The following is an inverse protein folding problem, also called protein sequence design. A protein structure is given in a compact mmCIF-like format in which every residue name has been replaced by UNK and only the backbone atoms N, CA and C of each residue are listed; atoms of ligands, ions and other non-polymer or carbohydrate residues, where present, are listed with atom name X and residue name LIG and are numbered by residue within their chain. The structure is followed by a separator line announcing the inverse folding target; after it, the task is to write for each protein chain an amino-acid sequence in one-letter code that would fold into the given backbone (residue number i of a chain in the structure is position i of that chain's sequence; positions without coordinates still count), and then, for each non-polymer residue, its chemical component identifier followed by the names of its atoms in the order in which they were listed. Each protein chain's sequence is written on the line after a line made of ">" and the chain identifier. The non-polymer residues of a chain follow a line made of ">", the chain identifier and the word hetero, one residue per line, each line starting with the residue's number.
data_IF_700974147093
#
_entry.id   IF_700974147093
#
_cell.length_a   1.000
_cell.length_b   1.000
_cell.length_c   1.000
_cell.angle_alpha   90.00
_cell.angle_beta   90.00
_cell.angle_gamma   90.00
#
_symmetry.space_group_name_H-M   'P 1'
#
loop_
_entity.id
_entity.type
_entity.pdbx_description
1 polymer ?
#
# COMPACT_ATOMS: atom_id res chain seq x y z
N UNK A 1 53.47 -22.37 -34.43
CA UNK A 1 55.00 -21.69 -35.82
C UNK A 1 55.32 -19.91 -35.81
N UNK A 2 55.75 -19.47 -35.15
CA UNK A 2 56.22 -18.93 -35.08
C UNK A 2 56.46 -17.57 -36.61
N UNK A 3 57.68 -16.51 -36.47
CA UNK A 3 58.58 -15.54 -35.54
C UNK A 3 57.97 -14.38 -35.98
N UNK A 4 58.20 -13.24 -35.17
CA UNK A 4 59.50 -12.60 -34.94
C UNK A 4 59.52 -11.18 -36.07
N UNK A 5 59.82 -10.03 -35.80
CA UNK A 5 60.67 -9.11 -36.15
C UNK A 5 60.49 -7.84 -35.81
N UNK A 6 61.56 -7.80 -35.19
CA UNK A 6 61.56 -6.68 -34.68
C UNK A 6 61.76 -4.91 -35.98
N UNK A 7 62.27 -4.18 -35.38
CA UNK A 7 63.30 -3.12 -35.80
C UNK A 7 62.70 -1.51 -35.50
N UNK A 8 62.72 -0.29 -34.94
CA UNK A 8 63.47 0.55 -34.20
C UNK A 8 63.19 1.80 -35.19
N UNK A 9 63.21 2.82 -34.77
CA UNK A 9 63.71 4.20 -35.82
C UNK A 9 63.16 5.30 -35.23
N UNK A 10 62.54 6.14 -33.97
CA UNK A 10 63.67 7.27 -33.76
C UNK A 10 62.91 8.65 -34.25
N UNK A 11 62.94 9.34 -33.67
CA UNK A 11 63.15 10.88 -33.78
C UNK A 11 61.53 11.58 -33.40
N UNK A 12 61.47 11.98 -32.27
CA UNK A 12 62.16 13.41 -32.02
C UNK A 12 61.22 14.39 -32.52
N UNK A 13 60.16 15.30 -31.61
CA UNK A 13 59.80 17.00 -32.14
C UNK A 13 58.74 17.00 -31.52
N UNK A 14 58.66 17.80 -30.10
CA UNK A 14 58.05 18.84 -29.46
C UNK A 14 55.99 18.78 -29.17
N UNK A 15 56.67 18.87 -28.15
CA UNK A 15 55.53 19.50 -27.26
C UNK A 15 54.66 20.46 -27.41
N UNK A 16 53.47 20.67 -27.45
CA UNK A 16 52.74 21.22 -27.51
C UNK A 16 51.06 21.17 -27.05
N UNK A 17 51.34 21.59 -25.87
CA UNK A 17 50.05 22.21 -25.15
C UNK A 17 48.60 22.37 -26.13
N UNK A 18 48.01 21.70 -25.68
CA UNK A 18 46.35 21.95 -26.26
C UNK A 18 45.68 21.87 -24.41
N UNK A 19 45.81 22.76 -24.30
CA UNK A 19 44.65 23.26 -23.20
C UNK A 19 43.09 23.30 -23.40
N UNK A 20 42.92 21.98 -23.50
CA UNK A 20 41.16 21.30 -22.78
C UNK A 20 40.35 22.85 -22.18
N UNK A 21 40.20 23.37 -23.13
CA UNK A 21 38.69 24.95 -23.01
C UNK A 21 37.91 23.92 -22.30
N UNK A 22 38.40 23.21 -20.94
CA UNK A 22 36.89 23.37 -20.22
C UNK A 22 36.21 24.59 -19.94
N UNK A 23 34.95 24.43 -20.90
CA UNK A 23 33.69 25.62 -21.11
C UNK A 23 33.36 25.19 -19.50
N UNK A 24 33.59 26.30 -18.72
CA UNK A 24 33.45 27.24 -16.99
C UNK A 24 32.15 27.49 -17.89
N UNK A 25 30.56 26.62 -17.49
CA UNK A 25 29.53 26.84 -17.50
C UNK A 25 29.47 27.64 -16.26
N UNK A 26 29.09 28.98 -16.44
CA UNK A 26 28.94 30.05 -15.52
C UNK A 26 27.60 29.34 -14.77
N UNK A 27 28.25 29.24 -13.37
CA UNK A 27 27.46 28.90 -11.89
C UNK A 27 27.22 30.11 -11.28
N UNK A 28 26.15 30.62 -12.08
CA UNK A 28 25.49 31.50 -11.34
C UNK A 28 24.06 31.02 -10.22
N UNK A 29 24.95 30.32 -9.27
CA UNK A 29 24.07 29.89 -8.07
C UNK A 29 24.36 31.16 -7.23
N UNK A 30 23.38 31.86 -6.99
CA UNK A 30 23.58 32.57 -5.85
C UNK A 30 23.54 32.05 -3.98
N UNK A 31 25.31 32.10 -3.67
CA UNK A 31 25.14 31.65 -2.09
C UNK A 31 24.83 33.01 -1.40
N UNK A 32 23.77 33.03 -1.36
CA UNK A 32 22.27 33.62 -0.51
C UNK A 32 21.68 32.26 0.27
N UNK A 33 22.35 32.38 1.43
CA UNK A 33 21.52 31.22 2.72
C UNK A 33 20.10 31.72 2.97
N UNK A 34 19.85 30.96 3.05
CA UNK A 34 17.74 31.07 3.35
C UNK A 34 17.77 31.37 5.00
N UNK A 35 17.11 31.80 5.32
CA UNK A 35 16.54 32.07 6.76
C UNK A 35 15.18 31.62 6.51
N UNK A 36 15.31 30.60 7.66
CA UNK A 36 13.97 29.62 7.62
C UNK A 36 13.67 28.95 9.08
N UNK A 37 12.74 29.02 9.22
CA UNK A 37 11.92 28.42 10.46
C UNK A 37 11.28 27.35 9.88
N UNK A 38 11.14 26.36 10.83
CA UNK A 38 10.05 24.66 10.90
C UNK A 38 9.68 25.13 11.69
N UNK A 39 8.23 25.21 11.56
CA UNK A 39 7.11 25.28 12.31
C UNK A 39 5.91 24.03 12.01
N UNK A 40 5.00 23.95 12.96
CA UNK A 40 4.16 22.94 13.27
C UNK A 40 2.62 23.23 12.07
N UNK A 41 1.88 22.77 11.92
CA UNK A 41 0.46 22.52 11.22
C UNK A 41 -0.70 23.96 12.40
N UNK A 42 0.11 24.05 13.50
CA UNK A 42 -0.51 24.74 14.19
C UNK A 42 0.24 26.19 14.14
N UNK A 43 1.28 26.58 13.33
CA UNK A 43 2.01 27.77 13.62
C UNK A 43 3.23 27.81 14.38
N UNK A 44 3.26 26.58 15.38
CA UNK A 44 4.21 26.94 16.75
C UNK A 44 5.67 26.40 15.75
N UNK A 45 7.03 27.17 16.43
CA UNK A 45 8.46 27.04 15.69
C UNK A 45 8.51 26.13 16.67
N UNK A 46 9.36 24.87 16.11
CA UNK A 46 9.97 23.98 16.43
C UNK A 46 11.56 23.97 16.74
N UNK A 47 11.92 25.02 16.87
CA UNK A 47 13.12 25.79 16.60
C UNK A 47 13.27 27.20 16.58
N UNK A 48 14.56 27.89 16.96
CA UNK A 48 15.33 28.42 16.45
C UNK A 48 15.18 28.54 14.85
N UNK A 49 15.30 29.93 13.97
CA UNK A 49 15.02 30.31 13.17
C UNK A 49 16.83 29.32 12.87
N UNK A 50 17.08 29.04 11.27
CA UNK A 50 17.86 28.31 10.91
C UNK A 50 18.20 29.32 9.40
N UNK A 51 19.79 29.01 9.53
CA UNK A 51 20.27 29.31 7.95
C UNK A 51 20.39 28.16 7.21
N UNK A 52 19.92 27.80 6.32
CA UNK A 52 20.05 26.66 5.31
C UNK A 52 20.44 27.42 4.08
N UNK A 53 21.60 26.06 3.36
CA UNK A 53 21.93 26.62 2.27
C UNK A 53 20.29 26.38 0.83
N UNK A 54 20.32 26.80 0.05
CA UNK A 54 19.46 26.78 -0.75
C UNK A 54 18.89 25.68 -1.54
N UNK A 55 19.62 24.65 -1.54
CA UNK A 55 20.46 23.21 -2.03
C UNK A 55 19.92 22.15 -0.83
N UNK A 56 19.25 22.43 0.16
CA UNK A 56 18.73 21.68 1.54
C UNK A 56 17.78 20.83 0.45
N UNK A 57 17.53 19.30 0.54
CA UNK A 57 16.79 18.55 0.07
C UNK A 57 15.70 18.10 1.33
N UNK A 58 14.91 17.13 1.13
CA UNK A 58 13.92 16.97 2.00
C UNK A 58 14.88 16.04 3.10
N UNK A 59 15.47 15.11 2.74
CA UNK A 59 16.37 14.22 4.04
C UNK A 59 17.32 15.07 5.05
N UNK A 60 17.04 16.45 4.36
CA UNK A 60 18.21 16.92 5.18
C UNK A 60 17.16 18.13 6.12
N UNK A 61 16.36 18.19 5.64
CA UNK A 61 15.01 19.02 6.62
C UNK A 61 14.73 18.18 7.50
N UNK A 62 14.84 16.80 6.89
CA UNK A 62 13.94 15.18 8.05
C UNK A 62 15.20 15.41 9.29
N UNK A 63 16.14 15.28 8.69
CA UNK A 63 17.30 14.91 10.20
C UNK A 63 17.48 16.29 10.62
N UNK A 64 17.39 17.25 10.30
CA UNK A 64 17.56 18.84 10.97
C UNK A 64 16.03 18.53 11.85
N UNK A 65 14.84 18.82 11.24
CA UNK A 65 13.74 19.04 12.58
C UNK A 65 13.97 17.53 13.35
N UNK A 66 14.41 16.47 13.24
CA UNK A 66 14.76 15.17 14.13
C UNK A 66 15.75 15.96 15.40
N UNK A 67 16.90 16.48 15.07
CA UNK A 67 17.53 16.77 15.94
C UNK A 67 16.88 17.89 17.05
N UNK A 68 15.96 18.93 16.64
CA UNK A 68 15.37 19.85 17.03
C UNK A 68 14.30 19.25 18.01
N UNK A 69 13.52 18.49 17.24
CA UNK A 69 13.04 17.83 18.30
C UNK A 69 13.35 16.84 19.12
N UNK A 70 14.26 15.91 19.13
CA UNK A 70 15.24 16.13 20.25
C UNK A 70 15.78 16.35 21.68
N UNK A 71 16.40 17.90 21.01
CA UNK A 71 16.54 18.76 21.77
C UNK A 71 15.54 19.41 22.82
N UNK A 72 14.49 19.47 21.87
CA UNK A 72 13.12 19.98 22.75
C UNK A 72 12.24 18.88 23.58
N UNK A 73 12.48 17.29 23.56
CA UNK A 73 11.71 16.26 23.73
C UNK A 73 12.35 16.44 25.10
N UNK A 74 10.92 15.92 26.38
CA UNK A 74 10.98 15.20 27.23
C UNK A 74 10.94 13.86 27.51
N UNK A 75 10.92 12.79 28.06
CA UNK A 75 11.37 11.27 27.75
C UNK A 75 10.15 10.78 27.03
N UNK A 76 8.65 11.58 26.97
CA UNK A 76 8.00 10.73 26.38
C UNK A 76 7.26 11.15 24.80
N UNK A 77 8.25 12.18 24.25
CA UNK A 77 8.03 12.39 22.89
C UNK A 77 9.47 12.42 22.18
N UNK A 78 10.33 10.94 22.43
CA UNK A 78 10.98 10.37 21.42
C UNK A 78 10.04 9.55 20.37
N UNK A 79 8.86 9.18 20.86
CA UNK A 79 8.40 8.55 19.64
C UNK A 79 8.15 9.54 18.34
N UNK A 80 7.84 10.63 18.33
CA UNK A 80 7.71 11.90 16.95
C UNK A 80 8.96 12.16 16.46
N UNK A 81 10.26 11.75 17.04
CA UNK A 81 11.41 12.11 16.31
C UNK A 81 11.76 10.85 15.30
N UNK A 82 11.28 9.72 15.15
CA UNK A 82 10.87 8.79 14.60
C UNK A 82 10.15 8.88 13.18
N UNK A 83 8.97 9.65 13.14
CA UNK A 83 8.24 9.26 12.19
C UNK A 83 8.48 10.34 11.13
N UNK A 84 8.45 9.74 9.83
CA UNK A 84 8.47 10.49 8.74
C UNK A 84 7.91 12.26 8.47
N UNK A 85 8.03 12.63 7.86
CA UNK A 85 7.61 14.21 8.01
C UNK A 85 7.55 14.74 6.72
N UNK A 86 6.13 15.24 6.23
CA UNK A 86 6.49 16.00 5.02
C UNK A 86 6.52 17.80 5.23
N UNK A 87 7.42 18.12 4.23
CA UNK A 87 7.50 19.48 4.44
C UNK A 87 7.01 20.36 3.82
N UNK A 88 5.99 21.76 3.88
CA UNK A 88 5.43 22.51 3.05
C UNK A 88 5.58 23.66 3.20
N UNK A 89 6.02 24.49 1.88
CA UNK A 89 6.18 26.12 1.62
C UNK A 89 5.26 26.61 1.16
N UNK A 90 4.65 27.48 1.65
CA UNK A 90 3.40 28.44 1.16
C UNK A 90 2.21 27.59 1.00
N UNK A 91 2.12 26.40 1.51
CA UNK A 91 0.94 25.19 1.06
C UNK A 91 0.89 24.31 0.02
N UNK A 92 2.54 24.45 -0.63
CA UNK A 92 2.73 22.78 -1.37
C UNK A 92 3.73 22.18 -0.67
N UNK A 93 4.00 20.85 -0.97
CA UNK A 93 4.84 20.04 -0.92
C UNK A 93 6.09 20.00 -0.76
N UNK A 94 7.40 20.18 -0.25
CA UNK A 94 9.12 20.11 -0.88
C UNK A 94 8.97 18.69 -1.36
N UNK A 95 9.46 18.18 -2.54
CA UNK A 95 9.17 16.84 -2.86
C UNK A 95 11.07 16.73 -3.93
N UNK A 96 11.71 18.36 -3.94
CA UNK A 96 12.57 18.49 -3.97
C UNK A 96 13.67 18.95 -2.83
N UNK A 97 14.29 19.83 -3.76
CA UNK A 97 15.46 20.92 -3.03
C UNK A 97 14.72 22.37 -2.63
N UNK A 98 14.82 22.89 -1.79
CA UNK A 98 14.00 24.31 -1.62
C UNK A 98 14.41 25.55 -2.63
N UNK A 99 15.56 25.06 -3.24
CA UNK A 99 15.84 26.16 -4.38
C UNK A 99 14.65 26.12 -5.51
N UNK A 100 13.94 24.71 -6.00
CA UNK A 100 13.41 24.56 -6.38
C UNK A 100 12.12 24.86 -6.54
N UNK A 101 11.71 24.52 -5.65
CA UNK A 101 10.13 25.15 -4.74
C UNK A 101 10.20 26.47 -4.58
N UNK A 102 11.52 27.33 -4.70
CA UNK A 102 11.03 28.69 -4.10
C UNK A 102 11.09 29.56 -5.72
N UNK A 103 12.02 28.98 -6.55
CA UNK A 103 12.26 29.32 -7.69
C UNK A 103 11.29 29.44 -9.12
N UNK A 104 10.25 27.99 -8.58
CA UNK A 104 8.77 27.83 -9.16
C UNK A 104 7.98 28.99 -8.65
N UNK A 105 8.34 29.11 -7.47
CA UNK A 105 6.61 29.79 -7.09
C UNK A 105 7.03 31.72 -6.76
N UNK A 106 8.45 31.68 -7.26
CA UNK A 106 9.01 33.50 -6.84
C UNK A 106 8.97 33.78 -5.70
N UNK A 107 8.97 32.98 -4.56
CA UNK A 107 8.66 33.09 -2.78
C UNK A 107 10.25 34.14 -2.79
N UNK A 108 9.29 35.36 -2.26
CA UNK A 108 10.44 36.50 -1.79
C UNK A 108 11.61 35.71 -0.58
N UNK A 109 12.69 35.92 -0.81
CA UNK A 109 13.99 35.00 0.27
C UNK A 109 13.97 36.45 0.94
N UNK A 110 13.63 37.18 1.13
CA UNK A 110 13.84 38.72 1.95
C UNK A 110 13.50 38.46 3.24
N UNK A 111 12.31 37.50 3.83
CA UNK A 111 11.54 37.63 5.05
C UNK A 111 12.08 36.31 5.24
N UNK A 112 12.21 35.78 6.71
CA UNK A 112 11.97 34.32 7.25
C UNK A 112 11.10 33.31 6.87
N UNK A 113 11.71 32.55 5.66
CA UNK A 113 10.71 31.32 5.39
C UNK A 113 10.49 30.20 6.42
N UNK A 114 9.19 30.23 6.07
CA UNK A 114 8.20 29.64 7.02
C UNK A 114 8.28 27.92 6.60
N UNK A 115 8.54 26.78 6.91
CA UNK A 115 8.38 25.47 6.60
C UNK A 115 7.73 25.03 7.50
N UNK A 116 6.38 24.39 6.92
CA UNK A 116 5.82 23.61 7.66
C UNK A 116 5.60 22.49 7.30
N UNK A 117 6.22 21.49 8.81
CA UNK A 117 6.56 20.48 9.00
C UNK A 117 5.20 19.04 9.19
N UNK A 118 4.63 18.48 8.56
CA UNK A 118 3.67 17.71 8.85
C UNK A 118 3.97 16.10 8.59
N UNK A 119 3.62 15.02 10.13
CA UNK A 119 3.72 14.01 10.49
C UNK A 119 3.25 12.99 9.16
N UNK A 120 3.93 11.92 8.36
CA UNK A 120 3.21 11.36 7.34
C UNK A 120 2.97 10.00 8.50
N UNK A 121 1.50 9.57 7.86
CA UNK A 121 0.93 8.31 8.63
C UNK A 121 1.58 7.13 7.69
N UNK A 122 2.54 6.58 8.46
CA UNK A 122 3.28 5.46 8.54
C UNK A 122 2.35 4.01 8.97
N UNK A 123 2.00 3.39 8.17
CA UNK A 123 1.10 1.77 8.65
C UNK A 123 2.64 1.00 8.13
N UNK A 124 2.51 0.92 10.39
CA UNK A 124 3.70 -0.27 10.60
C UNK A 124 2.96 -1.24 10.73
N UNK A 125 3.28 -2.59 9.60
CA UNK A 125 2.88 -3.96 9.54
C UNK A 125 3.94 -4.13 11.21
N UNK A 126 3.12 -4.63 12.44
CA UNK A 126 3.98 -5.42 12.76
C UNK A 126 3.84 -6.77 12.19
N UNK A 127 5.00 -7.37 12.58
CA UNK A 127 5.01 -8.96 12.01
C UNK A 127 4.07 -9.91 12.97
N UNK A 128 3.45 -10.95 12.25
CA UNK A 128 2.62 -11.47 13.09
C UNK A 128 3.83 -12.57 13.39
N UNK A 129 4.17 -13.35 14.92
CA UNK A 129 4.50 -13.84 15.17
C UNK A 129 4.23 -15.58 16.01
N UNK A 130 2.97 -14.80 15.96
CA UNK A 130 2.31 -16.53 16.94
C UNK A 130 1.17 -16.38 16.14
N UNK A 131 0.10 -17.76 16.48
CA UNK A 131 -1.06 -18.20 15.92
C UNK A 131 -1.49 -17.61 17.83
N UNK A 132 -3.07 -17.16 17.09
CA UNK A 132 -3.57 -16.65 18.94
C UNK A 132 -4.48 -17.49 19.21
N UNK A 133 -5.08 -18.30 18.03
CA UNK A 133 -5.73 -19.65 17.96
C UNK A 133 -5.92 -20.24 16.98
N UNK A 134 -6.37 -21.43 17.14
CA UNK A 134 -6.91 -22.60 15.81
C UNK A 134 -8.21 -22.72 16.29
N UNK A 135 -8.49 -23.17 15.42
CA UNK A 135 -10.11 -23.40 15.37
C UNK A 135 -10.25 -24.87 14.27
N UNK A 136 -10.41 -26.40 14.85
CA UNK A 136 -10.57 -26.87 14.11
C UNK A 136 -11.63 -27.74 13.97
N UNK A 137 -12.30 -28.02 12.87
CA UNK A 137 -14.23 -28.50 12.60
C UNK A 137 -13.82 -29.10 11.04
N UNK A 138 -12.80 -28.43 10.04
CA UNK A 138 -13.34 -29.35 8.82
C UNK A 138 -12.68 -30.59 8.76
N UNK A 139 -13.75 -31.71 8.12
CA UNK A 139 -12.96 -33.14 8.12
C UNK A 139 -11.80 -33.44 7.11
N UNK A 140 -11.80 -32.33 5.90
CA UNK A 140 -10.76 -32.08 4.92
C UNK A 140 -9.91 -30.87 5.07
N UNK A 141 -9.09 -30.53 4.18
CA UNK A 141 -8.16 -29.09 3.93
C UNK A 141 -9.01 -27.96 3.82
N UNK A 142 -9.03 -27.28 4.36
CA UNK A 142 -9.60 -25.67 4.56
C UNK A 142 -8.71 -25.21 3.15
N UNK A 143 -9.82 -24.81 2.10
CA UNK A 143 -9.57 -24.22 0.52
C UNK A 143 -9.15 -22.50 0.42
N UNK A 144 -10.40 -22.51 1.48
CA UNK A 144 -10.90 -20.94 1.10
C UNK A 144 -11.18 -20.31 2.61
N UNK A 145 -11.03 -19.07 2.47
CA UNK A 145 -11.37 -18.13 4.26
C UNK A 145 -11.93 -16.74 3.76
N UNK A 146 -12.57 -16.76 3.92
CA UNK A 146 -13.21 -15.09 4.27
C UNK A 146 -14.10 -14.30 4.76
N UNK A 147 -13.37 -13.36 5.90
CA UNK A 147 -13.74 -12.32 6.74
C UNK A 147 -15.03 -11.97 6.10
N UNK A 148 -16.36 -11.93 7.22
CA UNK A 148 -16.92 -10.26 7.18
C UNK A 148 -16.69 -9.17 6.72
N UNK A 149 -17.40 -8.13 6.46
CA UNK A 149 -17.35 -6.93 5.99
C UNK A 149 -17.06 -6.27 7.73
N UNK A 150 -17.78 -6.30 8.41
CA UNK A 150 -17.76 -6.38 9.81
C UNK A 150 -17.00 -6.53 10.92
N UNK A 151 -15.73 -7.83 10.23
CA UNK A 151 -14.95 -8.16 10.94
C UNK A 151 -15.38 -9.10 12.19
N UNK A 152 -16.61 -9.54 12.53
CA UNK A 152 -17.30 -10.47 13.62
C UNK A 152 -17.06 -11.87 13.15
N UNK A 153 -17.13 -12.37 11.76
CA UNK A 153 -17.98 -13.85 11.18
C UNK A 153 -16.44 -13.81 10.14
N UNK A 154 -16.57 -15.24 10.64
CA UNK A 154 -15.39 -16.04 9.39
C UNK A 154 -16.13 -16.65 8.33
N UNK A 155 -15.89 -16.83 7.32
CA UNK A 155 -16.14 -18.13 6.24
C UNK A 155 -15.12 -18.96 5.97
N UNK A 156 -15.27 -20.42 6.15
CA UNK A 156 -14.30 -21.28 5.71
C UNK A 156 -14.36 -22.47 4.41
N UNK A 157 -14.33 -22.44 3.58
CA UNK A 157 -14.82 -23.40 2.58
C UNK A 157 -13.91 -25.18 2.46
N UNK A 158 -13.86 -25.90 2.04
CA UNK A 158 -13.33 -26.81 2.54
C UNK A 158 -13.28 -28.10 1.43
N UNK A 159 -12.48 -29.30 1.53
CA UNK A 159 -12.42 -30.22 0.65
C UNK A 159 -13.46 -31.15 1.02
N UNK A 160 -14.04 -31.34 2.12
CA UNK A 160 -15.14 -31.84 2.65
C UNK A 160 -17.02 -31.38 2.13
N UNK A 161 -16.70 -30.55 1.30
CA UNK A 161 -18.03 -29.89 0.62
C UNK A 161 -18.37 -29.46 1.59
N UNK A 162 -17.96 -28.80 2.29
CA UNK A 162 -19.56 -27.64 3.55
C UNK A 162 -18.44 -26.60 3.63
N UNK A 163 -19.25 -25.73 3.86
CA UNK A 163 -18.46 -24.59 4.51
C UNK A 163 -19.21 -24.28 5.61
N UNK A 164 -18.24 -23.38 6.51
CA UNK A 164 -18.25 -23.27 7.92
C UNK A 164 -18.45 -21.43 8.11
N UNK A 165 -19.42 -21.64 9.09
CA UNK A 165 -19.14 -20.02 9.81
C UNK A 165 -18.95 -20.42 11.08
N UNK A 166 -17.93 -19.17 11.55
CA UNK A 166 -17.35 -18.68 12.75
C UNK A 166 -17.67 -18.06 13.37
N UNK A 167 -17.83 -17.55 14.80
CA UNK A 167 -17.93 -16.15 15.07
C UNK A 167 -16.65 -16.14 15.70
N UNK A 168 -15.92 -14.86 15.22
CA UNK A 168 -15.07 -14.81 15.82
C UNK A 168 -14.65 -14.20 17.23
N UNK A 169 -15.55 -13.47 17.82
CA UNK A 169 -15.49 -13.15 19.51
C UNK A 169 -14.98 -14.24 20.50
N UNK A 170 -16.19 -15.55 20.21
CA UNK A 170 -16.22 -16.75 20.81
C UNK A 170 -15.23 -17.53 20.28
N UNK A 171 -15.00 -17.19 19.37
CA UNK A 171 -14.23 -18.73 18.45
C UNK A 171 -15.10 -19.80 18.14
N UNK A 172 -15.98 -19.78 18.26
CA UNK A 172 -17.13 -20.99 17.83
C UNK A 172 -17.85 -21.33 16.83
N UNK A 173 -17.99 -22.67 16.27
CA UNK A 173 -18.91 -22.71 15.15
C UNK A 173 -20.46 -22.15 14.88
N UNK A 174 -20.76 -21.49 14.26
CA UNK A 174 -22.06 -21.19 13.91
C UNK A 174 -23.20 -21.69 13.66
N UNK A 175 -22.53 -22.39 12.35
CA UNK A 175 -23.29 -23.39 10.94
C UNK A 175 -22.47 -23.84 10.13
N UNK A 176 -22.92 -24.63 9.78
CA UNK A 176 -22.47 -26.08 8.66
C UNK A 176 -23.27 -26.18 7.81
N UNK A 177 -22.84 -24.97 6.51
CA UNK A 177 -23.43 -25.19 5.19
C UNK A 177 -23.10 -26.28 4.51
N UNK A 178 -24.15 -27.19 4.09
CA UNK A 178 -23.87 -28.50 3.00
C UNK A 178 -25.35 -27.81 2.18
N UNK A 179 -24.53 -28.68 0.87
CA UNK A 179 -24.84 -28.03 -0.59
C UNK A 179 -23.97 -28.60 -1.57
N UNK A 180 -23.07 -28.29 -1.39
CA UNK A 180 -21.97 -28.19 -2.73
C UNK A 180 -21.89 -30.10 -3.04
N UNK A 181 -21.67 -30.49 -4.14
CA UNK A 181 -21.35 -31.76 -4.31
C UNK A 181 -19.92 -32.31 -4.20
N UNK A 182 -18.66 -30.98 -4.32
CA UNK A 182 -17.58 -31.28 -4.38
C UNK A 182 -16.77 -30.23 -3.92
N UNK A 183 -16.14 -30.28 -3.76
CA UNK A 183 -14.93 -28.83 -3.35
C UNK A 183 -14.85 -28.07 -3.40
N UNK A 184 -15.43 -27.14 -1.98
CA UNK A 184 -15.33 -25.32 -1.90
C UNK A 184 -14.35 -25.25 -2.34
N UNK A 185 -14.25 -24.11 -3.38
CA UNK A 185 -13.07 -23.66 -3.83
C UNK A 185 -12.76 -22.06 -3.65
N UNK A 186 -13.83 -21.35 -3.41
CA UNK A 186 -13.52 -19.96 -3.57
C UNK A 186 -14.93 -19.51 -2.14
N UNK A 187 -15.02 -18.10 -1.33
CA UNK A 187 -15.92 -18.06 -1.18
C UNK A 187 -15.66 -16.05 -0.71
N UNK A 188 -16.96 -15.56 -1.08
CA UNK A 188 -16.95 -14.49 -0.69
C UNK A 188 -18.11 -13.58 -0.49
N UNK A 189 -17.72 -13.12 1.02
CA UNK A 189 -18.86 -12.31 1.65
C UNK A 189 -19.54 -10.71 0.87
N UNK A 190 -20.61 -10.21 0.85
CA UNK A 190 -20.87 -9.45 0.13
C UNK A 190 -20.33 -8.52 1.34
N UNK A 191 -20.70 -6.72 0.85
CA UNK A 191 -20.23 -5.65 1.60
C UNK A 191 -20.98 -4.95 2.79
N UNK A 192 -22.22 -5.97 2.60
CA UNK A 192 -23.71 -5.45 3.41
C UNK A 192 -23.78 -6.38 4.26
N UNK A 193 -22.69 -7.66 4.23
CA UNK A 193 -23.09 -9.12 5.26
C UNK A 193 -24.53 -9.66 5.38
N UNK A 194 -24.88 -9.63 3.44
CA UNK A 194 -26.35 -10.52 3.88
C UNK A 194 -26.43 -11.46 3.01
N UNK A 195 -25.26 -11.39 2.37
CA UNK A 195 -25.20 -12.45 1.40
C UNK A 195 -23.52 -13.32 1.63
N UNK A 196 -23.56 -14.21 1.45
CA UNK A 196 -22.32 -15.21 1.39
C UNK A 196 -22.27 -15.89 0.03
N UNK A 197 -21.78 -15.72 -0.71
CA UNK A 197 -21.30 -16.49 -1.80
C UNK A 197 -20.58 -18.01 -2.30
N UNK A 198 -20.40 -18.83 -2.51
CA UNK A 198 -19.44 -19.91 -2.87
C UNK A 198 -19.36 -21.05 -3.94
N UNK A 199 -18.10 -20.92 -4.69
CA UNK A 199 -18.22 -21.09 -5.98
C UNK A 199 -17.01 -22.75 -5.53
N UNK A 200 -17.34 -24.00 -5.99
CA UNK A 200 -17.27 -25.19 -6.20
C UNK A 200 -16.34 -26.38 -6.85
N UNK A 201 -15.97 -27.21 -6.78
CA UNK A 201 -15.40 -27.71 -7.73
C UNK A 201 -16.17 -28.76 -9.11
N UNK A 202 -17.74 -28.61 -8.27
CA UNK A 202 -18.99 -28.83 -9.03
C UNK A 202 -19.45 -27.93 -10.07
N UNK A 203 -18.50 -27.28 -10.41
CA UNK A 203 -18.94 -26.00 -11.48
C UNK A 203 -20.36 -25.18 -11.26
N UNK A 204 -20.49 -25.18 -9.85
CA UNK A 204 -22.24 -23.94 -9.42
C UNK A 204 -21.66 -23.25 -8.13
N UNK A 205 -22.36 -22.15 -8.09
CA UNK A 205 -21.66 -21.00 -7.03
C UNK A 205 -23.15 -21.28 -6.47
N UNK A 206 -23.30 -21.26 -5.06
CA UNK A 206 -23.99 -21.01 -4.76
C UNK A 206 -24.23 -20.10 -3.36
N UNK A 207 -25.33 -19.07 -3.03
CA UNK A 207 -25.94 -18.09 -1.89
C UNK A 207 -26.40 -19.09 -0.88
N UNK A 208 -25.82 -17.91 0.22
CA UNK A 208 -26.11 -18.50 1.46
C UNK A 208 -27.00 -16.91 2.26
N UNK A 209 -27.68 -17.49 3.14
CA UNK A 209 -27.76 -16.29 4.22
C UNK A 209 -27.19 -16.56 5.68
N UNK A 210 -25.79 -15.84 5.65
CA UNK A 210 -25.38 -15.60 7.05
C UNK A 210 -25.91 -15.64 8.49
N UNK A 211 -27.48 -15.38 8.21
CA UNK A 211 -28.04 -15.28 9.92
C UNK A 211 -28.60 -16.30 9.97
N UNK A 212 -29.06 -16.96 8.74
CA UNK A 212 -30.07 -18.17 9.39
C UNK A 212 -29.05 -19.18 8.70
N UNK A 213 -28.31 -19.40 8.15
CA UNK A 213 -27.61 -20.80 8.13
C UNK A 213 -27.83 -21.76 6.73
N UNK A 214 -28.94 -21.19 6.22
CA UNK A 214 -29.51 -21.52 4.99
C UNK A 214 -29.34 -21.15 3.49
N UNK A 215 -29.34 -21.84 2.89
CA UNK A 215 -28.95 -21.94 1.25
C UNK A 215 -30.42 -20.70 0.41
N UNK A 216 -29.88 -19.79 0.04
CA UNK A 216 -30.53 -18.78 -0.89
C UNK A 216 -30.71 -19.10 -1.98
N UNK A 217 -32.47 -20.24 -2.33
CA UNK A 217 -32.29 -20.75 -3.48
C UNK A 217 -31.41 -21.63 -4.15
N UNK A 218 -32.23 -22.10 -5.28
CA UNK A 218 -30.86 -23.47 -5.60
C UNK A 218 -29.49 -22.96 -6.47
N UNK A 219 -28.65 -23.61 -6.82
CA UNK A 219 -27.62 -23.66 -7.05
C UNK A 219 -27.53 -23.45 -8.60
N UNK A 220 -26.50 -21.83 -8.63
CA UNK A 220 -26.56 -21.00 -9.84
C UNK A 220 -25.62 -21.81 -10.82
N UNK A 221 -26.42 -22.88 -11.80
CA UNK A 221 -25.86 -23.83 -12.76
C UNK A 221 -25.69 -22.66 -14.08
N UNK A 222 -24.51 -22.84 -14.67
CA UNK A 222 -23.81 -22.17 -16.13
C UNK A 222 -22.10 -22.12 -16.20
N UNK A 223 -21.54 -22.29 -15.01
CA UNK A 223 -20.12 -22.94 -16.03
C UNK A 223 -19.98 -24.15 -16.14
N UNK A 224 -19.10 -24.69 -17.02
CA UNK A 224 -18.92 -25.84 -17.41
C UNK A 224 -17.80 -26.68 -16.79
N UNK A 225 -16.77 -26.07 -15.91
CA UNK A 225 -15.58 -26.44 -15.13
C UNK A 225 -16.11 -25.72 -13.67
N UNK A 226 -14.98 -26.13 -12.93
CA UNK A 226 -14.99 -25.44 -11.29
C UNK A 226 -15.04 -24.11 -11.11
N UNK A 227 -15.46 -23.21 -10.28
CA UNK A 227 -15.34 -22.28 -9.89
C UNK A 227 -14.44 -21.50 -9.54
N UNK A 228 -13.42 -20.55 -9.85
CA UNK A 228 -12.48 -20.22 -9.64
C UNK A 228 -12.21 -18.97 -8.43
N UNK A 229 -12.88 -18.14 -8.68
CA UNK A 229 -12.51 -17.00 -7.77
C UNK A 229 -14.10 -16.32 -7.96
N UNK A 230 -14.66 -15.39 -6.72
CA UNK A 230 -15.88 -15.04 -6.63
C UNK A 230 -15.40 -13.33 -6.59
N UNK A 231 -15.90 -12.43 -6.61
CA UNK A 231 -16.40 -11.03 -6.16
C UNK A 231 -17.50 -10.40 -6.39
N UNK A 232 -18.26 -9.46 -5.24
CA UNK A 232 -18.86 -8.87 -4.89
C UNK A 232 -19.05 -7.46 -5.87
N UNK A 233 -20.12 -6.99 -6.02
CA UNK A 233 -19.81 -5.49 -6.26
C UNK A 233 -19.59 -4.90 -5.08
N UNK A 234 -18.55 -3.21 -5.21
CA UNK A 234 -18.56 -2.91 -3.86
C UNK A 234 -19.65 -1.75 -3.65
N UNK A 235 -20.31 -1.67 -2.48
CA UNK A 235 -21.01 -0.82 -1.71
C UNK A 235 -21.06 0.30 -2.07
N UNK A 236 -20.02 0.90 -2.20
CA UNK A 236 -19.88 2.34 -2.76
C UNK A 236 -20.76 2.79 -4.44
N UNK A 237 -20.72 1.35 -5.00
CA UNK A 237 -21.22 1.40 -6.40
C UNK A 237 -22.55 1.52 -6.61
N UNK A 238 -23.14 0.21 -5.66
CA UNK A 238 -24.49 0.16 -5.63
C UNK A 238 -24.96 -0.47 -4.32
N UNK A 239 -25.86 0.20 -3.84
CA UNK A 239 -26.74 -0.27 -2.22
C UNK A 239 -28.25 -0.36 -2.39
N UNK A 240 -28.55 -1.57 -2.42
CA UNK A 240 -28.33 -2.71 -1.46
C UNK A 240 -27.06 -3.35 -2.72
N UNK A 241 -25.95 -3.88 -2.17
CA UNK A 241 -25.29 -4.75 -3.43
C UNK A 241 -25.98 -6.11 -3.32
N UNK A 242 -26.61 -6.14 -5.08
CA UNK A 242 -27.10 -7.26 -5.56
C UNK A 242 -26.38 -7.62 -6.87
N UNK A 243 -25.16 -7.35 -6.92
CA UNK A 243 -24.86 -8.31 -8.05
C UNK A 243 -23.13 -9.05 -7.66
N UNK A 244 -23.00 -10.07 -8.25
CA UNK A 244 -21.64 -10.31 -7.97
C UNK A 244 -21.16 -10.89 -9.07
N UNK A 245 -19.70 -11.11 -9.27
CA UNK A 245 -19.27 -12.02 -10.57
C UNK A 245 -18.64 -13.43 -9.98
N UNK A 246 -18.52 -14.38 -11.13
CA UNK A 246 -17.61 -15.79 -10.85
C UNK A 246 -16.58 -16.01 -12.01
N UNK A 247 -15.67 -16.25 -11.49
CA UNK A 247 -14.84 -16.84 -12.73
C UNK A 247 -14.31 -18.38 -12.72
N UNK A 248 -14.14 -18.70 -13.81
CA UNK A 248 -14.21 -20.30 -14.03
C UNK A 248 -13.26 -20.69 -14.83
N UNK A 249 -12.68 -22.01 -14.51
CA UNK A 249 -11.70 -22.81 -15.59
C UNK A 249 -12.20 -22.73 -16.85
N UNK A 250 -13.44 -22.70 -17.49
CA UNK A 250 -14.17 -22.73 -18.24
C UNK A 250 -14.09 -21.33 -19.50
N UNK A 251 -12.86 -20.48 -18.69
CA UNK A 251 -12.37 -19.10 -19.57
C UNK A 251 -13.32 -18.08 -19.90
N UNK A 252 -14.28 -18.27 -18.69
CA UNK A 252 -15.63 -17.35 -18.96
C UNK A 252 -16.01 -16.38 -17.26
N UNK A 253 -15.77 -15.87 -17.48
CA UNK A 253 -16.35 -14.75 -16.00
C UNK A 253 -18.02 -14.35 -16.37
N UNK A 254 -18.76 -15.08 -15.10
CA UNK A 254 -20.24 -14.75 -15.31
C UNK A 254 -20.61 -13.68 -14.25
N UNK A 255 -21.68 -12.83 -14.28
CA UNK A 255 -22.08 -11.84 -13.38
C UNK A 255 -24.11 -12.07 -12.86
N UNK A 256 -23.73 -12.32 -11.87
CA UNK A 256 -25.18 -12.97 -11.36
C UNK A 256 -25.59 -11.85 -10.35
N UNK A 257 -27.26 -11.93 -10.53
CA UNK A 257 -28.14 -10.92 -9.46
C UNK A 257 -28.62 -11.50 -8.52
N UNK A 258 -28.48 -11.47 -7.19
CA UNK A 258 -28.58 -12.03 -5.91
C UNK A 258 -30.40 -12.19 -5.81
N UNK A 259 -30.32 -11.27 -5.88
CA UNK A 259 -32.16 -10.71 -6.00
C UNK A 259 -33.08 -11.08 -6.97
N UNK A 260 -32.58 -11.22 -7.82
CA UNK A 260 -33.73 -11.47 -9.29
C UNK A 260 -33.41 -12.96 -9.40
N UNK A 261 -34.17 -13.51 -9.69
CA UNK A 261 -34.15 -15.05 -9.98
C UNK A 261 -34.57 -15.18 -11.54
#
# INVERSE_FOLDING_TARGET
>A
VKRDGDVVGGGGGDVMSAASKRARTDATSSDVNLIAQLVDVEGAPAGPELDLPPDVGVKELQSLLRELLRASATDEDDERATLPYAFYVDGEEVTGDLATTIAERKISVEQVLKIVYQPQSVFRVRAVTRCSAAIAGHAEAVLSVAFSSDGKNLASGSGDSTIRLWNLDSQAPKFTLKGHTNWVLCIAWSSDNVFLASGGMDSTVRLWDPTTGEARGGPLKGHKKHVTALAWEPAHAAYPVVRFCSASADGSVRVWDAVRR
#
